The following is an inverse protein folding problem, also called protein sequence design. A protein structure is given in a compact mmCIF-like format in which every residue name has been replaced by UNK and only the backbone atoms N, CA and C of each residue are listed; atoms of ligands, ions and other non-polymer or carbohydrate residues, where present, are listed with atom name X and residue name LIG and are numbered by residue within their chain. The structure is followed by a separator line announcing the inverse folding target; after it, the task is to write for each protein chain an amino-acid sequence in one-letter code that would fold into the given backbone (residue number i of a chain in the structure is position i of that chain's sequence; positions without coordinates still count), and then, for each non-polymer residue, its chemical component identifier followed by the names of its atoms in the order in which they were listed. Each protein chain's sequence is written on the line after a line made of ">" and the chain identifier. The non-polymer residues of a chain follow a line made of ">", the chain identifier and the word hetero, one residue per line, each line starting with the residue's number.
data_IF_745752628755
#
_entry.id   IF_745752628755
#
_cell.length_a   1.000
_cell.length_b   1.000
_cell.length_c   1.000
_cell.angle_alpha   90.00
_cell.angle_beta   90.00
_cell.angle_gamma   90.00
#
_symmetry.space_group_name_H-M   'P 1'
#
loop_
_entity.id
_entity.type
_entity.pdbx_description
1 polymer ?
#
# COMPACT_ATOMS: atom_id res chain seq x y z
N UNK A 1 19.35 13.31 5.31
CA UNK A 1 19.06 12.13 4.63
C UNK A 1 17.79 11.73 4.69
N UNK A 2 17.62 11.62 3.42
CA UNK A 2 16.27 11.55 2.85
C UNK A 2 15.59 10.20 3.14
N UNK A 3 14.04 10.35 3.69
CA UNK A 3 13.36 8.69 4.18
C UNK A 3 12.73 8.64 2.55
N UNK A 4 12.80 6.79 2.46
CA UNK A 4 12.32 6.19 1.26
C UNK A 4 11.33 5.57 2.15
N UNK A 5 10.10 5.50 0.58
CA UNK A 5 9.08 4.41 0.83
C UNK A 5 9.51 2.80 0.11
N UNK A 6 8.86 2.54 1.20
CA UNK A 6 9.39 0.72 0.85
C UNK A 6 7.71 -0.07 0.27
N UNK A 7 8.19 -0.44 -1.23
CA UNK A 7 6.43 -0.75 -1.25
C UNK A 7 6.84 -2.14 -1.74
N UNK A 8 5.35 -3.00 -1.50
CA UNK A 8 5.97 -4.37 -2.08
C UNK A 8 4.71 -4.46 -3.23
N UNK A 9 5.34 -4.99 -4.47
CA UNK A 9 4.99 -4.70 -6.00
C UNK A 9 4.61 -5.74 -6.31
N UNK A 10 3.24 -6.29 -7.06
CA UNK A 10 3.64 -7.38 -7.87
C UNK A 10 3.96 -7.43 -9.01
N UNK A 11 5.19 -8.73 -8.93
CA UNK A 11 6.32 -8.72 -10.01
C UNK A 11 5.12 -9.93 -10.86
N UNK A 12 4.77 -10.46 -10.41
CA UNK A 12 4.01 -11.71 -11.65
C UNK A 12 2.93 -11.80 -11.16
N UNK A 13 2.14 -12.58 -11.62
CA UNK A 13 0.54 -13.00 -11.20
C UNK A 13 0.28 -14.36 -10.83
N UNK A 14 0.72 -14.64 -9.81
CA UNK A 14 0.57 -15.98 -9.17
C UNK A 14 -0.29 -17.14 -9.73
N UNK A 15 0.44 -18.27 -10.18
CA UNK A 15 -0.64 -19.86 -10.47
C UNK A 15 -0.48 -20.61 -9.34
N UNK A 16 -1.75 -20.52 -9.08
CA UNK A 16 -2.40 -21.16 -7.64
C UNK A 16 -2.06 -20.73 -6.45
N UNK A 17 -0.89 -21.05 -5.65
CA UNK A 17 -0.70 -20.53 -4.41
C UNK A 17 0.59 -19.30 -4.44
N UNK A 18 0.29 -18.63 -3.72
CA UNK A 18 1.37 -17.49 -4.28
C UNK A 18 2.82 -17.54 -4.01
N UNK A 19 3.69 -17.60 -4.21
CA UNK A 19 4.99 -17.46 -3.94
C UNK A 19 6.28 -15.80 -3.84
N UNK A 20 6.73 -15.93 -3.10
CA UNK A 20 8.06 -14.74 -3.12
C UNK A 20 8.22 -13.99 -4.08
N UNK A 21 8.69 -14.85 -5.08
CA UNK A 21 9.13 -14.23 -6.66
C UNK A 21 8.04 -13.58 -7.22
N UNK A 22 6.50 -13.35 -6.71
CA UNK A 22 5.15 -13.08 -7.24
C UNK A 22 5.52 -11.66 -6.91
N UNK A 23 6.21 -11.57 -6.15
CA UNK A 23 6.06 -9.67 -5.29
C UNK A 23 7.83 -9.45 -5.39
N UNK A 24 7.73 -8.21 -5.52
CA UNK A 24 9.40 -7.36 -5.15
C UNK A 24 9.12 -6.42 -4.68
N UNK A 25 9.92 -6.55 -3.34
CA UNK A 25 9.97 -4.80 -2.81
C UNK A 25 10.80 -3.85 -3.53
N UNK A 26 10.70 -2.50 -3.52
CA UNK A 26 10.78 -1.35 -4.12
C UNK A 26 10.90 -0.66 -3.32
N UNK A 27 11.67 0.78 -3.62
CA UNK A 27 11.97 1.45 -2.48
C UNK A 27 11.82 3.00 -3.41
N UNK A 28 10.71 4.39 -3.41
CA UNK A 28 10.27 5.29 -3.97
C UNK A 28 10.86 6.23 -2.98
N UNK A 29 10.89 7.76 -3.38
CA UNK A 29 10.89 8.42 -2.41
C UNK A 29 9.51 9.06 -1.61
N UNK A 30 10.12 9.10 -0.05
CA UNK A 30 8.79 9.50 0.79
C UNK A 30 8.03 10.45 0.22
N UNK A 31 6.47 10.35 0.31
CA UNK A 31 5.34 11.17 -0.34
C UNK A 31 5.99 12.67 0.27
N UNK A 32 5.17 13.59 -0.07
CA UNK A 32 5.08 14.66 0.99
C UNK A 32 3.26 15.14 0.58
N UNK A 33 2.79 14.96 1.10
CA UNK A 33 1.72 15.42 1.47
C UNK A 33 0.97 16.90 0.73
N UNK A 34 -0.06 17.18 -0.06
CA UNK A 34 -0.42 18.23 -0.63
C UNK A 34 -1.43 19.22 0.49
N UNK A 35 -2.02 20.02 0.02
CA UNK A 35 -2.98 20.98 0.76
C UNK A 35 -4.26 19.79 0.96
N UNK A 36 -5.07 20.32 2.01
CA UNK A 36 -5.88 18.88 2.52
C UNK A 36 -5.89 17.13 2.94
N UNK A 37 -4.14 17.18 2.66
CA UNK A 37 -3.61 15.64 3.07
C UNK A 37 -2.67 15.76 4.14
N UNK A 38 -3.00 14.27 4.50
CA UNK A 38 -1.82 13.86 5.50
C UNK A 38 -1.04 12.97 4.86
N UNK A 39 -0.14 12.80 6.09
CA UNK A 39 0.97 11.17 5.84
C UNK A 39 1.16 10.27 6.30
N UNK A 40 1.00 9.35 6.33
CA UNK A 40 0.58 8.29 7.11
C UNK A 40 1.94 7.05 6.89
N UNK A 41 2.42 6.58 8.04
CA UNK A 41 3.49 5.70 8.55
C UNK A 41 2.65 4.17 8.13
N UNK A 42 2.68 3.66 7.73
CA UNK A 42 2.30 2.09 7.81
C UNK A 42 2.54 1.33 9.14
N UNK A 43 1.16 1.31 10.12
CA UNK A 43 2.21 0.01 11.42
C UNK A 43 1.40 -1.08 10.98
N UNK A 44 0.48 -1.36 10.82
CA UNK A 44 -0.23 -2.90 10.42
C UNK A 44 -0.91 -2.74 9.09
N UNK A 45 -0.95 -3.85 8.20
CA UNK A 45 -1.47 -4.23 6.77
C UNK A 45 -2.17 -5.57 7.56
N UNK A 46 -3.25 -5.70 6.32
CA UNK A 46 -4.35 -6.86 7.01
C UNK A 46 -3.74 -7.12 5.73
N UNK A 47 -3.99 -8.85 6.15
CA UNK A 47 -3.66 -9.60 4.82
C UNK A 47 -5.05 -10.43 4.71
N UNK A 48 -5.71 -10.52 3.33
CA UNK A 48 -7.18 -10.70 3.27
C UNK A 48 -7.00 -11.43 2.02
N UNK A 49 -8.17 -11.96 1.92
CA UNK A 49 -8.62 -13.64 0.85
C UNK A 49 -8.75 -12.92 -0.58
N UNK A 50 -9.18 -11.50 -0.39
CA UNK A 50 -9.81 -10.52 -1.90
C UNK A 50 -8.38 -10.40 -2.20
N UNK A 51 -7.25 -10.15 -1.95
CA UNK A 51 -6.38 -9.77 -2.41
C UNK A 51 -5.74 -10.67 -3.26
N UNK A 52 -5.87 -12.22 -3.35
CA UNK A 52 -5.15 -13.21 -3.79
C UNK A 52 -5.98 -13.15 -5.45
N UNK A 53 -7.45 -12.68 -5.36
CA UNK A 53 -8.17 -12.31 -6.69
C UNK A 53 -8.10 -11.24 -7.36
N UNK A 54 -7.09 -10.30 -6.34
CA UNK A 54 -6.87 -8.94 -7.65
C UNK A 54 -5.59 -9.06 -8.08
N UNK A 55 -4.63 -10.39 -7.87
CA UNK A 55 -3.47 -10.78 -8.57
C UNK A 55 -4.25 -11.35 -9.89
N UNK A 56 -5.07 -11.77 -10.09
CA UNK A 56 -5.46 -12.15 -11.66
C UNK A 56 -5.31 -11.01 -12.38
N UNK A 57 -5.78 -11.81 -13.58
CA UNK A 57 -5.69 -10.40 -14.44
C UNK A 57 -7.05 -9.91 -14.96
N UNK A 58 -7.98 -11.10 -14.62
CA UNK A 58 -9.09 -11.18 -14.60
C UNK A 58 -9.73 -10.02 -13.75
N UNK A 59 -10.93 -8.63 -14.24
CA UNK A 59 -11.44 -8.21 -13.10
C UNK A 59 -12.27 -8.75 -12.57
N UNK A 60 -12.43 -8.95 -11.29
CA UNK A 60 -13.49 -9.30 -10.17
C UNK A 60 -14.38 -8.09 -9.32
N UNK A 61 -14.33 -8.69 -8.28
CA UNK A 61 -14.97 -7.73 -7.27
C UNK A 61 -14.50 -6.40 -7.25
N UNK A 62 -12.77 -6.35 -7.41
CA UNK A 62 -12.76 -5.09 -7.62
C UNK A 62 -11.15 -4.71 -8.80
N UNK A 63 -10.98 -4.17 -8.92
CA UNK A 63 -10.04 -3.53 -10.02
C UNK A 63 -8.85 -4.65 -10.17
N UNK A 64 -8.37 -5.16 -10.73
CA UNK A 64 -7.08 -6.36 -10.39
C UNK A 64 -5.65 -5.20 -10.04
N UNK A 65 -4.92 -5.69 -9.32
CA UNK A 65 -2.99 -5.53 -9.45
C UNK A 65 -3.00 -5.09 -10.64
N UNK A 66 -2.69 -4.20 -11.08
CA UNK A 66 -1.31 -4.16 -12.01
C UNK A 66 0.33 -4.90 -11.98
N UNK A 67 0.75 -5.34 -12.84
CA UNK A 67 2.26 -6.08 -12.34
C UNK A 67 2.94 -4.56 -12.18
N UNK A 68 3.68 -4.63 -11.16
CA UNK A 68 4.38 -3.36 -10.90
C UNK A 68 4.15 -2.25 -9.86
N UNK A 69 2.66 -2.78 -9.69
CA UNK A 69 2.06 -1.52 -8.64
C UNK A 69 1.85 -2.12 -7.70
N UNK A 70 2.09 -1.16 -6.47
CA UNK A 70 1.96 -1.54 -5.08
C UNK A 70 0.52 -2.11 -4.64
N UNK A 71 1.16 -3.20 -3.94
CA UNK A 71 -0.22 -3.96 -3.46
C UNK A 71 -0.82 -3.35 -2.35
N UNK A 72 -2.00 -2.69 -2.20
CA UNK A 72 -3.10 -2.32 -1.11
C UNK A 72 -4.29 -3.10 -0.35
N UNK A 73 -4.74 -2.73 0.34
CA UNK A 73 -5.46 -3.17 1.29
C UNK A 73 -5.55 -2.43 2.27
N UNK A 74 -6.56 -3.25 3.66
CA UNK A 74 -6.96 -2.42 4.84
C UNK A 74 -5.42 -2.26 5.63
N UNK A 75 -5.30 -1.29 6.45
CA UNK A 75 -3.77 -0.83 6.71
C UNK A 75 -4.57 0.28 7.93
N UNK A 76 -3.38 0.15 9.07
CA UNK A 76 -3.55 1.39 10.20
C UNK A 76 -2.27 1.77 10.06
N UNK A 77 -2.28 3.67 10.22
CA UNK A 77 -1.01 3.74 10.50
C UNK A 77 -0.82 5.36 11.18
N UNK A 78 0.07 5.53 11.93
CA UNK A 78 0.58 6.74 12.39
C UNK A 78 0.07 8.02 11.86
N UNK A 79 -0.25 9.29 11.53
CA UNK A 79 -0.01 10.43 11.46
C UNK A 79 0.85 10.95 11.29
N UNK A 80 1.98 11.27 10.40
CA UNK A 80 3.74 11.81 10.78
C UNK A 80 3.72 13.07 10.12
N UNK A 81 3.00 13.53 9.12
CA UNK A 81 2.52 14.95 8.74
C UNK A 81 1.35 15.08 8.17
N UNK A 82 0.71 16.86 8.52
CA UNK A 82 -0.80 16.78 8.07
C UNK A 82 -0.34 18.18 7.96
N UNK A 83 -1.21 18.44 6.41
CA UNK A 83 -1.93 19.91 6.39
C UNK A 83 -3.55 19.77 6.02
N UNK A 84 -3.87 18.64 6.97
CA UNK A 84 -5.49 18.79 7.10
C UNK A 84 -6.23 18.94 8.58
N UNK A 85 -6.89 19.94 8.54
CA UNK A 85 -7.53 20.36 9.69
C UNK A 85 -7.78 19.68 10.97
N UNK A 86 -8.32 18.21 10.55
CA UNK A 86 -8.98 17.25 11.18
C UNK A 86 -8.36 16.32 11.91
N UNK A 87 -7.24 15.77 10.81
CA UNK A 87 -5.56 15.14 10.89
C UNK A 87 -4.75 15.38 11.60
N UNK A 88 -4.38 15.58 13.13
CA UNK A 88 -3.19 15.73 13.75
C UNK A 88 -1.78 14.94 13.38
N UNK A 89 -0.95 15.25 13.74
CA UNK A 89 0.20 14.31 13.78
C UNK A 89 0.37 13.62 15.48
N UNK A 90 1.02 12.24 15.17
CA UNK A 90 0.67 11.51 16.09
C UNK A 90 -0.46 10.53 15.98
N UNK A 91 -1.63 10.60 15.47
CA UNK A 91 -3.13 9.94 15.38
C UNK A 91 -2.78 8.84 14.52
N UNK A 92 -3.92 7.97 15.00
CA UNK A 92 -3.79 6.85 14.08
C UNK A 92 -5.00 6.94 13.05
N UNK A 93 -5.13 6.54 11.89
CA UNK A 93 -6.33 6.24 11.05
C UNK A 93 -6.17 4.62 10.55
N UNK A 94 -7.01 4.69 10.01
CA UNK A 94 -7.57 2.84 9.88
C UNK A 94 -8.25 3.51 8.11
#
# INVERSE_FOLDING_TARGET
>A
MSEVNRVITLAARPVGFPKETDFELTEEPKPTPGNGQFLVRTKFVSVDPYMRGRMNEQRGYADPFEIGEGINGGAVGEIVESNHDRFKVGGFVH
#
